data_IF_106169176298
#
_entry.id   IF_106169176298
#
_cell.length_a   1.000
_cell.length_b   1.000
_cell.length_c   1.000
_cell.angle_alpha   90.00
_cell.angle_beta   90.00
_cell.angle_gamma   90.00
#
_symmetry.space_group_name_H-M   'P 1'
#
loop_
_entity.id
_entity.type
_entity.pdbx_description
1 polymer ?
#
# COMPACT_ATOMS: atom_id res chain seq x y z
N UNK A 1 -9.87 -2.60 -7.34
CA UNK A 1 -9.25 -1.95 -8.00
C UNK A 1 -7.80 -2.16 -8.14
N UNK A 2 -6.97 -1.71 -9.70
CA UNK A 2 -5.48 -2.43 -9.60
C UNK A 2 -5.05 -1.07 -8.94
N UNK A 3 -4.12 -1.16 -8.48
CA UNK A 3 -3.10 -0.78 -7.44
C UNK A 3 -1.44 -1.36 -7.83
N UNK A 4 -0.75 -0.52 -7.36
CA UNK A 4 0.75 -0.66 -7.49
C UNK A 4 1.69 0.19 -6.40
N UNK A 5 2.51 -0.28 -5.50
CA UNK A 5 3.41 0.63 -4.93
C UNK A 5 4.96 -0.34 -5.82
N UNK A 6 5.76 1.01 -5.13
CA UNK A 6 7.16 0.94 -5.96
C UNK A 6 7.95 1.91 -5.56
N UNK A 7 9.17 0.90 -5.08
CA UNK A 7 9.95 1.86 -4.05
C UNK A 7 11.80 2.37 -5.14
N UNK A 8 11.54 3.92 -4.41
CA UNK A 8 12.41 4.87 -5.12
C UNK A 8 14.05 4.36 -3.99
N UNK A 9 14.75 3.80 -4.26
CA UNK A 9 16.06 4.16 -3.01
C UNK A 9 16.59 5.26 -3.41
N UNK A 10 16.25 5.92 -4.33
CA UNK A 10 17.07 7.42 -4.17
C UNK A 10 16.86 8.51 -3.00
N UNK A 11 15.39 8.17 -3.13
CA UNK A 11 14.36 8.98 -2.12
C UNK A 11 14.01 8.39 -0.59
N UNK A 12 14.25 7.10 -0.75
CA UNK A 12 14.10 6.35 -0.02
C UNK A 12 12.86 6.64 0.65
N UNK A 13 11.72 6.84 -0.75
CA UNK A 13 10.28 6.51 -0.61
C UNK A 13 9.70 5.28 -1.45
N UNK A 14 8.36 5.53 -1.27
CA UNK A 14 7.26 4.38 -2.22
C UNK A 14 6.38 5.46 -2.69
N UNK A 15 6.11 4.83 -4.12
CA UNK A 15 5.06 5.92 -5.16
C UNK A 15 3.77 4.50 -4.65
N UNK A 16 2.54 5.12 -4.06
CA UNK A 16 1.35 4.13 -3.80
C UNK A 16 0.26 4.60 -5.33
N UNK A 17 0.29 3.85 -6.32
CA UNK A 17 -0.49 4.70 -7.27
C UNK A 17 -2.08 3.53 -7.26
N UNK A 18 -3.57 4.30 -7.18
CA UNK A 18 -4.51 3.60 -7.46
C UNK A 18 -5.30 4.14 -8.33
N UNK A 19 -5.77 3.38 -9.66
CA UNK A 19 -6.36 3.39 -10.64
C UNK A 19 -4.90 5.10 -11.22
N UNK A 20 -6.18 6.55 -11.29
CA UNK A 20 -5.61 8.07 -11.45
C UNK A 20 -4.77 8.70 -10.45
N UNK A 21 -5.55 8.05 -9.32
CA UNK A 21 -5.04 8.81 -7.92
C UNK A 21 -2.92 7.89 -7.34
N UNK A 22 -2.07 9.03 -7.10
CA UNK A 22 -0.97 8.19 -6.71
C UNK A 22 -0.01 8.86 -6.13
N UNK A 23 0.94 9.03 -5.27
CA UNK A 23 1.61 9.81 -4.14
C UNK A 23 2.51 8.65 -3.70
N UNK A 24 3.34 9.95 -3.10
CA UNK A 24 4.98 8.91 -2.87
C UNK A 24 4.79 9.75 -1.32
N UNK A 25 5.63 8.51 -0.46
CA UNK A 25 5.49 8.16 1.37
C UNK A 25 7.10 7.70 1.25
N UNK A 26 7.46 8.13 2.64
CA UNK A 26 8.38 7.59 3.31
C UNK A 26 8.49 6.09 3.22
N UNK A 27 9.83 5.11 2.77
CA UNK A 27 8.90 3.90 3.12
C UNK A 27 8.99 3.52 4.64
N UNK A 28 9.61 4.54 5.75
CA UNK A 28 9.37 3.88 7.18
C UNK A 28 7.55 4.17 7.26
N UNK A 29 6.85 4.55 6.60
CA UNK A 29 5.25 4.56 6.63
C UNK A 29 4.50 3.64 5.93
N UNK A 30 5.31 2.62 5.47
CA UNK A 30 4.50 1.50 4.86
C UNK A 30 3.63 0.90 4.92
N UNK A 31 4.26 0.24 6.54
CA UNK A 31 3.41 -0.43 7.70
C UNK A 31 2.02 0.44 8.07
N UNK A 32 2.28 1.74 8.61
CA UNK A 32 1.14 2.17 8.75
C UNK A 32 0.17 2.56 7.72
N UNK A 33 0.56 2.41 6.23
CA UNK A 33 -0.65 2.75 5.16
C UNK A 33 -1.03 1.42 5.19
N UNK A 34 -0.19 0.19 5.23
CA UNK A 34 -0.90 -0.95 4.99
C UNK A 34 -1.66 -1.64 6.40
N UNK A 35 -1.49 -1.10 7.14
CA UNK A 35 -2.43 -1.19 8.85
C UNK A 35 -3.69 -0.22 8.64
N UNK A 36 -3.57 0.93 7.55
CA UNK A 36 -5.24 1.44 7.23
C UNK A 36 -5.65 1.06 5.96
N UNK A 37 -5.25 0.63 5.58
CA UNK A 37 -5.70 -0.41 4.14
C UNK A 37 -6.69 -1.88 4.49
N UNK A 38 -5.84 -2.58 6.15
CA UNK A 38 -6.81 -3.75 6.49
C UNK A 38 -7.78 -2.77 7.40
N UNK A 39 -7.54 -1.86 8.22
CA UNK A 39 -8.11 -1.11 8.92
C UNK A 39 -9.95 -0.87 8.11
N UNK A 40 -9.70 -0.48 6.70
CA UNK A 40 -10.72 0.16 5.98
C UNK A 40 -11.09 -0.84 5.71
N UNK A 41 -10.39 -2.05 5.18
CA UNK A 41 -11.28 -3.67 4.94
C UNK A 41 -12.25 -3.56 5.91
N UNK A 42 -12.02 -3.55 7.08
CA UNK A 42 -12.93 -4.33 8.08
C UNK A 42 -13.88 -3.36 8.80
N UNK A 43 -13.71 -1.76 8.48
CA UNK A 43 -14.73 -1.23 8.85
C UNK A 43 -15.84 -0.76 7.43
N UNK A 44 -15.24 -0.80 6.34
CA UNK A 44 -16.41 -0.16 5.38
C UNK A 44 -16.32 -2.13 4.87
N UNK A 45 -17.07 -2.75 5.13
CA UNK A 45 -17.54 -3.97 4.47
C UNK A 45 -18.55 -3.74 3.37
N UNK A 46 -19.20 -2.62 3.13
CA UNK A 46 -19.63 -2.08 1.77
C UNK A 46 -18.84 -1.64 0.71
N UNK A 47 -17.74 -1.70 1.06
CA UNK A 47 -16.45 -1.53 -0.02
C UNK A 47 -15.85 -2.96 -0.54
N UNK A 48 -16.29 -3.85 -0.21
CA UNK A 48 -16.01 -5.44 -1.06
C UNK A 48 -14.36 -5.42 -0.64
N UNK A 49 -14.49 -5.80 -2.56
CA UNK A 49 -12.78 -6.51 -2.51
C UNK A 49 -12.10 -4.84 -3.24
N UNK A 50 -12.46 -3.75 -2.74
CA UNK A 50 -11.93 -2.46 -3.31
C UNK A 50 -10.76 -2.21 -2.77
N UNK A 51 -10.71 -2.56 -1.57
CA UNK A 51 -9.49 -2.44 -0.98
C UNK A 51 -8.05 -3.64 -0.96
N UNK A 52 -8.55 -4.90 -1.78
CA UNK A 52 -7.57 -5.93 -1.59
C UNK A 52 -5.96 -5.39 -2.71
N UNK A 53 -6.82 -5.00 -4.15
CA UNK A 53 -5.49 -5.16 -4.62
C UNK A 53 -4.60 -3.84 -4.41
N UNK A 54 -4.70 -2.77 -3.15
CA UNK A 54 -3.92 -1.64 -2.45
C UNK A 54 -3.31 -2.63 -1.46
N UNK A 55 -3.84 -3.27 -0.34
CA UNK A 55 -3.44 -4.17 0.42
C UNK A 55 -2.53 -5.15 0.01
N UNK A 56 -2.50 -5.87 -1.34
CA UNK A 56 -1.73 -6.60 -1.93
C UNK A 56 -0.41 -5.84 -2.78
N UNK A 57 -0.85 -4.95 -2.99
CA UNK A 57 0.35 -3.97 -3.40
C UNK A 57 1.51 -4.01 -2.56
N UNK A 58 0.91 -3.17 -1.20
CA UNK A 58 1.88 -2.97 -0.43
C UNK A 58 2.37 -3.99 0.50
N UNK A 59 1.93 -5.45 0.54
CA UNK A 59 2.47 -6.33 1.34
C UNK A 59 3.40 -6.72 0.07
N UNK A 60 3.38 -6.93 -1.08
CA UNK A 60 3.93 -7.43 -2.15
C UNK A 60 5.81 -6.58 -1.97
N UNK A 61 5.49 -4.83 -1.82
CA UNK A 61 6.64 -4.45 -1.45
C UNK A 61 6.97 -4.45 0.05
N UNK A 62 6.31 -4.83 0.92
CA UNK A 62 6.74 -4.82 2.23
C UNK A 62 8.22 -6.43 1.80
N UNK A 63 7.46 -7.41 1.42
CA UNK A 63 8.15 -8.41 1.44
C UNK A 63 9.64 -8.26 -0.01
N UNK A 64 9.59 -7.64 -0.72
CA UNK A 64 10.56 -6.86 -1.67
C UNK A 64 11.81 -6.84 -0.93
N UNK A 65 10.87 -5.61 0.13
CA UNK A 65 11.84 -4.82 1.15
C UNK A 65 12.42 -5.74 2.35
N UNK A 66 12.06 -7.02 2.83
CA UNK A 66 12.20 -7.68 3.91
C UNK A 66 11.64 -7.00 5.17
N UNK A 67 10.70 -6.43 4.65
CA UNK A 67 9.74 -5.74 5.92
C UNK A 67 8.90 -7.02 6.59
N UNK A 68 8.55 -7.15 7.75
CA UNK A 68 8.17 -8.36 8.45
C UNK A 68 6.60 -7.02 8.63
N UNK A 69 6.16 -6.88 8.40
CA UNK A 69 4.57 -6.03 8.17
C UNK A 69 3.06 -6.90 8.33
#
# INVERSE_FOLDING_TARGET
>A
MTATATYDSASNTFTLKIGMWWNAYPIDDLGSWLKFYRDQRVRFPKSGTSYDGTIAALEKLARERGLSL
#
